data_IF_218189025188
#
_entry.id   IF_218189025188
#
_cell.length_a   1.000
_cell.length_b   1.000
_cell.length_c   1.000
_cell.angle_alpha   90.00
_cell.angle_beta   90.00
_cell.angle_gamma   90.00
#
_symmetry.space_group_name_H-M   'P 1'
#
loop_
_entity.id
_entity.type
_entity.pdbx_description
1 polymer ?
#
# COMPACT_ATOMS: atom_id res chain seq x y z
N UNK A 1 -18.61 -13.31 12.74
CA UNK A 1 -17.51 -14.47 12.07
C UNK A 1 -16.81 -13.76 11.74
N UNK A 2 -15.33 -14.63 11.98
CA UNK A 2 -14.10 -14.21 10.59
C UNK A 2 -14.93 -14.73 9.27
N UNK A 3 -14.36 -13.46 8.30
CA UNK A 3 -14.70 -13.59 6.85
C UNK A 3 -13.56 -14.51 6.59
N UNK A 4 -13.64 -15.76 6.24
CA UNK A 4 -13.13 -16.86 5.74
C UNK A 4 -12.20 -16.08 4.26
N UNK A 5 -10.91 -15.47 4.37
CA UNK A 5 -9.84 -14.76 3.67
C UNK A 5 -9.50 -16.49 2.42
N UNK A 6 -10.48 -16.54 1.08
CA UNK A 6 -10.63 -16.82 0.22
C UNK A 6 -9.37 -16.70 -0.85
N UNK A 7 -8.26 -16.85 -1.33
CA UNK A 7 -7.05 -16.76 -1.90
C UNK A 7 -8.04 -17.01 -3.45
N UNK A 8 -8.46 -16.12 -4.49
CA UNK A 8 -8.63 -16.08 -5.35
C UNK A 8 -7.52 -15.92 -6.57
N UNK A 9 -7.10 -16.47 -7.59
CA UNK A 9 -6.19 -16.13 -8.29
C UNK A 9 -6.61 -15.60 -9.28
N UNK A 10 -5.35 -14.31 -9.70
CA UNK A 10 -5.67 -13.45 -10.37
C UNK A 10 -6.11 -13.94 -12.05
N UNK A 11 -7.19 -13.26 -12.95
CA UNK A 11 -8.18 -13.30 -13.84
C UNK A 11 -7.61 -12.37 -14.62
N UNK A 12 -7.79 -12.92 -15.96
CA UNK A 12 -7.03 -12.17 -17.10
C UNK A 12 -8.21 -11.55 -17.56
N UNK A 13 -7.86 -9.65 -17.64
CA UNK A 13 -8.55 -8.68 -18.30
C UNK A 13 -9.46 -9.04 -19.95
N UNK A 14 -10.14 -8.82 -20.07
CA UNK A 14 -10.78 -8.60 -21.09
C UNK A 14 -9.68 -8.59 -22.48
N UNK A 15 -8.84 -7.69 -22.60
CA UNK A 15 -8.14 -7.16 -23.28
C UNK A 15 -6.82 -8.50 -23.27
N UNK A 16 -6.65 -8.99 -22.42
CA UNK A 16 -5.82 -10.20 -22.49
C UNK A 16 -6.60 -11.34 -23.20
N UNK A 17 -7.92 -11.82 -22.79
CA UNK A 17 -8.69 -12.48 -23.58
C UNK A 17 -8.29 -12.44 -24.95
N UNK A 18 -8.78 -11.22 -25.23
CA UNK A 18 -8.51 -10.70 -26.91
C UNK A 18 -7.84 -11.60 -28.16
N UNK A 19 -5.96 -11.83 -26.90
CA UNK A 19 -4.97 -12.11 -27.60
C UNK A 19 -5.23 -13.78 -27.84
N UNK A 20 -6.19 -14.34 -27.43
CA UNK A 20 -6.66 -15.96 -27.16
C UNK A 20 -7.42 -16.07 -28.87
N UNK A 21 -6.86 -17.09 -29.54
CA UNK A 21 -7.16 -17.16 -30.93
C UNK A 21 -8.41 -17.82 -31.15
N UNK A 22 -9.04 -18.48 -30.14
CA UNK A 22 -10.27 -19.02 -29.73
C UNK A 22 -11.29 -17.96 -29.52
N UNK A 23 -10.85 -17.14 -28.43
CA UNK A 23 -11.49 -16.13 -28.05
C UNK A 23 -11.96 -14.51 -29.03
N UNK A 24 -11.12 -14.18 -29.50
CA UNK A 24 -10.87 -13.35 -30.63
C UNK A 24 -11.59 -14.15 -32.14
N UNK A 25 -11.44 -15.78 -32.49
CA UNK A 25 -12.62 -16.01 -33.37
C UNK A 25 -13.94 -15.85 -33.21
N UNK A 26 -14.32 -15.86 -31.58
CA UNK A 26 -15.68 -15.67 -31.40
C UNK A 26 -15.81 -14.40 -31.38
N UNK A 27 -15.58 -13.36 -31.18
CA UNK A 27 -15.74 -12.11 -31.34
C UNK A 27 -15.92 -11.55 -33.09
N UNK A 28 -14.79 -12.17 -34.08
CA UNK A 28 -14.65 -11.79 -34.88
C UNK A 28 -15.56 -12.32 -35.84
N UNK A 29 -16.73 -13.33 -35.54
CA UNK A 29 -17.80 -14.02 -35.92
C UNK A 29 -18.74 -13.35 -35.72
N UNK A 30 -19.80 -12.80 -36.67
CA UNK A 30 -20.96 -12.44 -36.49
C UNK A 30 -22.35 -12.83 -36.08
N UNK A 31 -21.72 -13.97 -34.94
CA UNK A 31 -22.98 -14.81 -34.37
C UNK A 31 -23.69 -14.50 -33.71
N UNK A 32 -25.27 -14.77 -33.63
CA UNK A 32 -26.72 -14.68 -33.05
C UNK A 32 -25.95 -14.62 -31.72
N UNK A 33 -26.31 -13.78 -30.26
CA UNK A 33 -25.54 -14.22 -28.69
C UNK A 33 -26.10 -15.66 -28.41
N UNK A 34 -27.44 -16.49 -28.52
CA UNK A 34 -27.51 -17.84 -28.33
C UNK A 34 -26.79 -18.55 -28.45
N UNK A 35 -26.33 -18.45 -30.05
CA UNK A 35 -25.11 -19.54 -30.52
C UNK A 35 -23.63 -19.11 -30.18
N UNK A 36 -23.30 -17.69 -29.51
CA UNK A 36 -22.10 -17.76 -29.13
C UNK A 36 -21.71 -18.29 -27.62
N UNK A 37 -23.27 -18.20 -26.63
CA UNK A 37 -23.28 -18.54 -25.62
C UNK A 37 -22.54 -20.04 -25.68
N UNK A 38 -23.44 -20.95 -26.57
CA UNK A 38 -23.05 -22.46 -26.93
C UNK A 38 -21.60 -22.49 -27.53
N UNK A 39 -21.14 -21.85 -28.08
CA UNK A 39 -19.19 -21.99 -28.11
C UNK A 39 -18.53 -21.50 -27.55
N UNK A 40 -18.76 -20.62 -26.77
CA UNK A 40 -18.25 -20.56 -25.54
C UNK A 40 -18.26 -21.31 -24.68
N UNK A 41 -19.49 -22.32 -24.09
CA UNK A 41 -19.83 -23.31 -23.02
C UNK A 41 -19.05 -24.69 -24.08
N UNK A 42 -18.72 -24.70 -25.31
CA UNK A 42 -18.10 -25.69 -25.88
C UNK A 42 -16.70 -25.70 -25.66
N UNK A 43 -15.89 -23.97 -25.51
CA UNK A 43 -14.47 -23.95 -25.49
C UNK A 43 -13.91 -23.15 -23.89
N UNK A 44 -15.01 -23.87 -23.27
CA UNK A 44 -14.72 -24.04 -21.51
C UNK A 44 -13.43 -24.42 -21.21
N UNK A 45 -12.59 -25.79 -21.71
CA UNK A 45 -12.18 -26.24 -21.03
C UNK A 45 -10.96 -25.27 -21.56
N UNK A 46 -10.66 -25.05 -23.13
CA UNK A 46 -10.04 -24.56 -23.86
C UNK A 46 -9.69 -23.26 -23.00
N UNK A 47 -10.53 -22.24 -22.57
CA UNK A 47 -10.00 -21.50 -22.00
C UNK A 47 -9.85 -21.14 -20.49
N UNK A 48 -9.93 -22.77 -20.02
CA UNK A 48 -9.52 -23.15 -18.59
C UNK A 48 -8.04 -23.18 -18.81
N UNK A 49 -7.86 -23.60 -19.67
CA UNK A 49 -5.87 -23.86 -19.95
C UNK A 49 -5.55 -22.23 -20.81
N UNK A 50 -5.94 -21.73 -21.52
CA UNK A 50 -5.94 -19.87 -21.12
C UNK A 50 -5.59 -19.55 -19.59
N UNK A 51 -6.39 -19.40 -19.28
CA UNK A 51 -6.42 -18.77 -17.79
C UNK A 51 -5.48 -19.50 -17.24
N UNK A 52 -5.49 -21.21 -16.88
CA UNK A 52 -4.53 -21.42 -16.10
C UNK A 52 -3.01 -20.66 -16.64
N UNK A 53 -2.64 -21.00 -18.07
CA UNK A 53 -1.31 -20.61 -18.43
C UNK A 53 -0.98 -19.56 -17.91
N UNK A 54 -2.04 -18.34 -18.21
CA UNK A 54 -1.87 -17.17 -17.90
C UNK A 54 -1.06 -16.33 -16.68
N UNK A 55 -2.37 -17.20 -15.72
CA UNK A 55 -2.20 -17.21 -14.41
C UNK A 55 -0.48 -17.79 -13.82
N UNK A 56 -0.09 -18.80 -14.47
CA UNK A 56 0.98 -19.35 -14.34
C UNK A 56 2.31 -18.41 -14.66
N UNK A 57 2.11 -17.97 -16.08
CA UNK A 57 3.08 -17.12 -16.19
C UNK A 57 3.22 -15.88 -15.58
N UNK A 58 2.16 -15.28 -14.76
CA UNK A 58 2.31 -14.20 -13.99
C UNK A 58 2.86 -14.51 -12.84
N UNK A 59 2.32 -15.75 -11.94
CA UNK A 59 3.21 -16.16 -11.10
C UNK A 59 5.13 -15.99 -11.08
N UNK A 60 5.24 -17.02 -11.78
CA UNK A 60 6.76 -16.97 -12.56
C UNK A 60 7.21 -15.85 -12.24
N UNK A 61 7.09 -14.69 -13.13
CA UNK A 61 7.18 -13.60 -13.79
C UNK A 61 7.46 -12.93 -12.37
N UNK A 62 6.42 -12.94 -11.67
CA UNK A 62 6.50 -12.51 -10.49
C UNK A 62 7.76 -12.58 -9.13
N UNK A 63 7.28 -14.08 -9.07
CA UNK A 63 8.07 -14.72 -7.87
C UNK A 63 10.19 -14.69 -8.28
N UNK A 64 9.77 -14.21 -9.74
CA UNK A 64 11.58 -14.07 -10.20
C UNK A 64 12.14 -12.88 -10.00
N UNK A 65 10.61 -11.67 -9.73
CA UNK A 65 11.37 -10.26 -9.31
C UNK A 65 11.35 -10.31 -7.76
N UNK A 66 11.23 -11.32 -7.26
CA UNK A 66 11.34 -11.30 -5.81
C UNK A 66 12.74 -11.52 -5.17
N UNK A 67 13.69 -10.80 -4.22
CA UNK A 67 14.95 -10.55 -3.73
C UNK A 67 15.02 -11.69 -3.00
N UNK A 68 16.26 -12.65 -3.49
CA UNK A 68 16.80 -13.83 -2.98
C UNK A 68 16.50 -14.61 -1.50
N UNK A 69 16.66 -13.13 -1.12
CA UNK A 69 16.49 -13.42 0.65
C UNK A 69 15.13 -13.64 1.27
N UNK A 70 14.10 -14.00 0.15
CA UNK A 70 12.76 -13.15 0.18
C UNK A 70 12.22 -15.10 1.02
N UNK A 71 11.63 -15.11 2.74
CA UNK A 71 11.03 -16.46 2.87
C UNK A 71 9.11 -16.25 2.42
N UNK A 72 9.00 -17.51 2.73
CA UNK A 72 7.43 -17.20 2.49
C UNK A 72 6.96 -17.42 4.22
N UNK A 73 5.75 -16.84 3.79
CA UNK A 73 4.93 -16.59 5.61
C UNK A 73 5.23 -17.79 6.50
N UNK A 74 5.01 -17.74 7.82
CA UNK A 74 4.57 -18.47 8.87
C UNK A 74 2.66 -18.86 8.91
N UNK A 75 2.33 -19.81 8.14
CA UNK A 75 1.01 -20.11 7.64
C UNK A 75 0.84 -21.14 9.34
N UNK A 76 1.95 -21.65 10.32
CA UNK A 76 1.26 -22.35 11.61
C UNK A 76 1.13 -21.48 12.55
N UNK A 77 1.40 -19.97 12.46
CA UNK A 77 0.62 -19.05 13.19
C UNK A 77 -0.77 -19.26 13.79
N UNK A 78 -0.76 -19.10 14.90
CA UNK A 78 -2.49 -19.49 15.66
C UNK A 78 -3.21 -18.07 14.94
N UNK A 79 -4.15 -18.38 14.48
CA UNK A 79 -4.98 -17.19 14.03
C UNK A 79 -4.95 -16.85 12.08
N UNK A 80 -3.84 -17.54 11.80
CA UNK A 80 -4.20 -17.16 10.40
C UNK A 80 -4.66 -18.27 9.63
N UNK A 81 -6.35 -18.06 9.14
CA UNK A 81 -6.85 -19.19 7.93
C UNK A 81 -6.85 -18.56 6.71
N UNK A 82 -6.10 -18.78 5.87
CA UNK A 82 -6.14 -18.46 4.27
C UNK A 82 -5.99 -19.43 3.66
N UNK A 83 -7.41 -19.97 2.80
CA UNK A 83 -7.84 -21.11 2.22
C UNK A 83 -8.01 -21.18 0.60
N UNK A 84 -7.43 -21.78 0.02
CA UNK A 84 -7.44 -21.80 -1.56
C UNK A 84 -8.24 -23.42 -1.78
N UNK A 85 -9.37 -22.81 -2.63
CA UNK A 85 -10.68 -23.68 -2.97
C UNK A 85 -10.65 -24.74 -2.07
N UNK A 86 -10.99 -24.98 -0.34
CA UNK A 86 -10.58 -25.26 0.52
C UNK A 86 -9.58 -26.27 0.85
N UNK A 87 -8.23 -25.94 0.53
CA UNK A 87 -7.16 -26.75 0.54
C UNK A 87 -6.21 -25.39 1.81
N UNK A 88 -5.38 -25.76 2.54
CA UNK A 88 -4.70 -24.47 3.46
C UNK A 88 -3.58 -24.03 2.61
N UNK A 89 -3.59 -22.60 3.09
CA UNK A 89 -2.34 -21.94 1.98
C UNK A 89 -1.05 -22.23 1.70
N UNK A 90 -0.59 -23.02 2.85
CA UNK A 90 0.85 -23.92 3.17
C UNK A 90 1.17 -24.88 1.82
N UNK A 91 -0.15 -25.55 1.35
CA UNK A 91 -0.20 -26.27 0.03
C UNK A 91 0.42 -25.38 -1.29
N UNK A 92 0.41 -24.54 -1.82
CA UNK A 92 0.96 -23.92 -2.19
C UNK A 92 2.25 -23.71 -2.53
N UNK A 93 2.72 -23.40 -3.64
CA UNK A 93 4.22 -22.99 -4.21
C UNK A 93 4.93 -22.46 -3.23
N UNK A 94 6.25 -22.56 -2.59
CA UNK A 94 6.72 -21.21 -1.83
C UNK A 94 7.07 -19.55 -2.41
N UNK A 95 7.18 -19.74 -4.32
CA UNK A 95 6.91 -18.79 -4.61
C UNK A 95 5.94 -17.66 -4.22
N UNK A 96 4.76 -18.67 -4.91
CA UNK A 96 3.54 -17.92 -4.82
C UNK A 96 2.81 -17.08 -3.00
N UNK A 97 3.63 -18.31 -2.17
CA UNK A 97 3.17 -18.02 -0.60
C UNK A 97 4.23 -16.80 -0.40
N UNK A 98 5.60 -16.79 -0.83
CA UNK A 98 6.02 -15.26 -0.56
C UNK A 98 4.80 -14.13 -1.25
N UNK A 99 4.65 -13.82 -2.62
CA UNK A 99 3.85 -13.08 -3.16
C UNK A 99 2.89 -12.72 -1.94
N UNK A 100 2.42 -13.36 -1.47
CA UNK A 100 1.04 -13.56 -0.57
C UNK A 100 1.60 -12.38 0.61
N UNK A 101 2.64 -12.03 0.97
CA UNK A 101 3.33 -11.67 2.28
C UNK A 101 2.70 -9.91 1.95
N UNK A 102 2.29 -9.69 3.11
CA UNK A 102 1.47 -7.96 2.89
C UNK A 102 3.14 -6.64 3.00
N UNK A 103 3.79 -7.30 3.37
CA UNK A 103 5.38 -6.76 2.85
C UNK A 103 6.09 -7.08 1.57
N UNK A 104 5.12 -7.88 -0.04
CA UNK A 104 5.73 -7.83 -1.25
C UNK A 104 4.87 -7.03 -2.00
N UNK A 105 5.51 -6.06 -1.83
CA UNK A 105 4.84 -4.92 -3.22
C UNK A 105 5.36 -4.99 -4.51
N UNK A 106 5.05 -4.35 -5.70
CA UNK A 106 4.95 -4.28 -6.67
C UNK A 106 4.84 -2.60 -7.12
N UNK A 107 5.27 -2.67 -7.97
CA UNK A 107 4.79 -1.19 -9.40
C UNK A 107 5.14 -1.44 -10.62
N UNK A 108 4.32 -0.51 -11.39
CA UNK A 108 4.40 -0.38 -12.79
C UNK A 108 5.83 -0.28 -13.47
N UNK A 109 5.52 1.42 -12.78
CA UNK A 109 6.64 2.40 -12.89
C UNK A 109 6.82 3.44 -11.65
N UNK A 110 8.07 4.14 -12.21
CA UNK A 110 8.40 5.04 -11.04
C UNK A 110 7.19 6.43 -10.58
N UNK A 111 6.03 6.12 -11.01
CA UNK A 111 4.79 6.72 -10.89
C UNK A 111 3.51 5.81 -10.51
N UNK A 112 3.87 4.52 -11.10
CA UNK A 112 2.90 3.49 -11.17
C UNK A 112 2.10 3.54 -9.56
N UNK A 113 0.74 2.86 -9.30
CA UNK A 113 0.44 2.36 -8.36
C UNK A 113 1.07 0.98 -7.78
N UNK A 114 1.19 1.40 -6.57
CA UNK A 114 1.62 0.22 -5.54
C UNK A 114 0.75 -1.41 -6.26
N UNK A 115 0.84 -2.53 -6.45
CA UNK A 115 0.27 -3.51 -6.93
C UNK A 115 0.64 -4.92 -5.76
N UNK A 116 -0.56 -5.24 -5.07
CA UNK A 116 -0.42 -6.69 -4.14
C UNK A 116 -1.08 -7.78 -4.91
N UNK A 117 -0.58 -8.89 -4.79
CA UNK A 117 -1.07 -10.14 -5.45
C UNK A 117 -2.10 -10.80 -4.40
N UNK A 118 -3.18 -11.10 -4.81
CA UNK A 118 -3.50 -11.12 -6.23
C UNK A 118 -4.06 -10.15 -6.82
N UNK A 119 -4.80 -9.09 -5.84
CA UNK A 119 -5.82 -8.50 -6.18
C UNK A 119 -5.93 -7.46 -7.87
N UNK A 120 -4.62 -6.93 -7.72
CA UNK A 120 -3.59 -6.16 -8.76
C UNK A 120 -3.34 -6.10 -9.98
N UNK A 121 -3.75 -7.74 -10.50
CA UNK A 121 -2.72 -8.36 -11.97
C UNK A 121 -3.83 -8.34 -12.70
N UNK A 122 -5.22 -8.36 -12.34
CA UNK A 122 -5.94 -8.58 -13.41
C UNK A 122 -5.81 -7.85 -14.57
N UNK A 123 -6.03 -6.36 -15.03
CA UNK A 123 -5.94 -5.58 -15.63
C UNK A 123 -4.38 -4.97 -16.11
N UNK A 124 -3.80 -5.71 -15.66
CA UNK A 124 -1.99 -5.27 -15.62
C UNK A 124 -1.89 -5.79 -17.61
N UNK A 125 -1.51 -4.08 -18.61
CA UNK A 125 -1.56 -3.64 -19.79
C UNK A 125 -0.47 -5.12 -20.60
N UNK A 126 0.76 -4.57 -19.66
CA UNK A 126 1.95 -5.58 -19.60
C UNK A 126 2.59 -5.89 -18.49
N UNK A 127 3.12 -7.16 -18.39
CA UNK A 127 3.32 -7.65 -16.89
C UNK A 127 5.29 -7.38 -17.12
N UNK A 128 5.43 -6.98 -18.15
CA UNK A 128 7.39 -6.83 -18.25
C UNK A 128 7.53 -5.87 -17.53
N UNK A 129 6.60 -4.79 -17.22
CA UNK A 129 7.06 -3.10 -17.03
C UNK A 129 6.98 -3.21 -15.48
N UNK A 130 6.62 -4.27 -15.04
CA UNK A 130 6.54 -4.13 -13.57
C UNK A 130 7.83 -4.78 -12.62
N UNK A 131 7.86 -3.89 -11.39
CA UNK A 131 9.29 -4.10 -10.76
C UNK A 131 8.88 -4.25 -9.06
N UNK A 132 9.67 -5.12 -7.99
CA UNK A 132 9.88 -5.24 -6.92
C UNK A 132 9.62 -3.59 -6.40
N UNK A 133 8.90 -3.33 -5.51
CA UNK A 133 8.84 -1.97 -4.96
C UNK A 133 9.79 -2.14 -3.68
N UNK A 134 10.87 -2.15 -3.73
CA UNK A 134 11.69 -2.09 -2.06
C UNK A 134 11.28 -0.87 -1.35
N UNK A 135 11.05 0.10 -1.53
CA UNK A 135 10.97 1.34 -0.81
C UNK A 135 9.40 0.99 0.11
N UNK A 136 8.74 0.54 -0.91
CA UNK A 136 7.72 0.07 -0.31
C UNK A 136 7.60 -0.99 0.74
N UNK A 137 8.16 -1.87 0.00
CA UNK A 137 8.19 -3.28 0.82
C UNK A 137 8.79 -3.15 2.33
N UNK A 138 9.70 -1.95 2.39
CA UNK A 138 10.35 -1.70 3.15
C UNK A 138 9.80 -1.00 4.29
N UNK A 139 9.12 0.14 3.72
CA UNK A 139 8.15 0.57 4.93
C UNK A 139 7.02 -0.37 5.80
N UNK A 140 6.19 -1.45 4.34
CA UNK A 140 5.24 -2.37 5.01
C UNK A 140 5.82 -3.50 6.04
N UNK A 141 7.39 -3.63 5.92
CA UNK A 141 8.13 -4.55 6.67
C UNK A 141 8.17 -3.87 7.69
N UNK A 142 8.05 -2.45 8.22
CA UNK A 142 9.15 -1.75 9.61
C UNK A 142 7.45 -1.54 10.42
N UNK A 143 6.25 -1.24 9.98
CA UNK A 143 4.85 -1.27 9.89
C UNK A 143 4.53 -2.54 10.44
N UNK A 144 4.59 -3.95 10.21
CA UNK A 144 4.33 -5.02 10.44
C UNK A 144 4.81 -5.33 11.14
N UNK A 145 6.39 -5.35 11.01
CA UNK A 145 6.75 -5.27 12.47
C UNK A 145 6.52 -4.50 13.91
N UNK A 146 6.16 -3.21 13.78
CA UNK A 146 5.46 -2.63 14.94
C UNK A 146 4.40 -3.31 15.40
N UNK A 147 3.38 -3.77 14.27
CA UNK A 147 2.30 -4.63 14.63
C UNK A 147 2.56 -5.98 15.40
N UNK A 148 3.47 -6.55 15.40
CA UNK A 148 3.97 -7.98 15.88
C UNK A 148 3.36 -8.86 14.32
N UNK A 149 3.39 -8.45 13.25
CA UNK A 149 2.58 -9.28 12.48
C UNK A 149 3.63 -9.76 11.55
N UNK A 150 4.92 -9.65 11.65
CA UNK A 150 6.12 -9.96 10.51
C UNK A 150 5.36 -11.05 9.68
N UNK A 151 5.62 -10.99 8.27
CA UNK A 151 5.08 -11.64 7.47
C UNK A 151 3.92 -12.57 7.13
N UNK A 152 2.52 -11.74 7.88
CA UNK A 152 1.45 -12.03 7.86
C UNK A 152 0.59 -11.08 6.08
N UNK A 153 0.12 -12.10 5.86
CA UNK A 153 -0.58 -12.10 4.46
C UNK A 153 -0.87 -10.59 3.89
N UNK A 154 -1.02 -10.15 2.70
CA UNK A 154 -2.02 -8.66 2.06
C UNK A 154 -3.12 -9.07 2.30
N UNK A 155 -3.97 -10.21 1.96
CA UNK A 155 -5.49 -10.77 2.30
C UNK A 155 -5.66 -10.34 4.00
N UNK A 156 -4.85 -10.98 4.72
CA UNK A 156 -5.44 -10.52 5.84
C UNK A 156 -5.34 -8.82 6.79
N UNK A 157 -4.34 -8.50 6.32
CA UNK A 157 -4.05 -7.19 5.94
C UNK A 157 -5.68 -6.23 5.67
N UNK A 158 -5.87 -6.51 4.51
CA UNK A 158 -6.68 -6.29 3.59
C UNK A 158 -8.37 -6.24 4.19
N UNK A 159 -8.22 -7.18 5.08
CA UNK A 159 -9.41 -7.51 5.40
C UNK A 159 -9.92 -6.99 6.92
N UNK A 160 -8.83 -6.95 7.19
CA UNK A 160 -9.05 -5.71 9.00
C UNK A 160 -9.24 -4.03 8.42
N UNK A 161 -9.57 -3.53 6.85
CA UNK A 161 -10.30 -2.34 6.72
C UNK A 161 -9.90 -0.98 7.30
N UNK A 162 -10.35 -0.30 6.74
CA UNK A 162 -10.07 1.12 6.98
C UNK A 162 -9.97 1.10 8.86
N UNK A 163 -8.13 0.40 9.50
CA UNK A 163 -8.48 0.64 10.88
C UNK A 163 -7.01 1.16 11.20
N UNK A 164 -6.50 1.62 10.20
CA UNK A 164 -4.89 1.82 10.07
C UNK A 164 -4.90 3.17 10.48
N UNK A 165 -3.91 3.90 11.70
CA UNK A 165 -3.64 4.80 11.90
C UNK A 165 -2.37 5.02 11.91
N UNK A 166 -1.22 6.16 11.35
CA UNK A 166 -0.44 7.23 11.70
C UNK A 166 0.01 7.13 13.08
N UNK A 167 0.61 6.73 13.99
CA UNK A 167 1.19 7.46 14.91
C UNK A 167 1.94 8.37 14.85
N UNK A 168 2.32 8.48 13.59
CA UNK A 168 3.78 9.66 13.42
C UNK A 168 3.31 11.14 13.29
N UNK A 169 1.59 10.97 12.84
CA UNK A 169 1.47 12.19 12.45
C UNK A 169 1.14 13.26 14.01
N UNK A 170 1.09 14.30 13.71
CA UNK A 170 0.67 15.53 14.53
C UNK A 170 -0.90 15.35 14.68
N UNK A 171 -1.38 16.09 13.61
CA UNK A 171 -2.72 15.80 13.36
C UNK A 171 -3.31 14.40 13.28
N UNK A 172 -4.38 14.75 13.68
CA UNK A 172 -5.13 13.15 13.50
C UNK A 172 -6.18 12.96 12.96
N UNK A 173 -5.29 11.79 11.70
CA UNK A 173 -5.56 11.44 10.58
C UNK A 173 -6.44 10.87 10.76
N UNK A 174 -7.80 10.65 10.18
CA UNK A 174 -8.82 9.01 9.79
C UNK A 174 -7.51 7.87 9.26
N UNK A 175 -8.61 6.61 10.31
CA UNK A 175 -7.94 5.33 10.25
C UNK A 175 -8.06 5.02 8.55
N UNK A 176 -6.68 4.45 7.95
CA UNK A 176 -6.66 3.84 6.51
C UNK A 176 -6.76 2.39 6.40
N UNK A 177 -6.65 2.07 5.40
CA UNK A 177 -6.68 0.84 5.11
C UNK A 177 -5.06 0.01 4.55
N UNK A 178 -4.75 -1.27 4.60
CA UNK A 178 -3.55 -1.25 4.84
C UNK A 178 -2.32 -0.32 3.57
N UNK A 179 -2.57 -0.72 2.38
CA UNK A 179 -2.34 0.08 1.18
C UNK A 179 -2.06 1.80 1.86
N UNK A 180 -3.28 2.17 2.07
CA UNK A 180 -2.87 3.49 2.42
C UNK A 180 -2.31 4.22 3.31
N UNK A 181 -1.76 2.85 4.31
CA UNK A 181 -1.03 3.52 5.55
C UNK A 181 0.31 3.58 4.94
N UNK A 182 0.50 2.35 4.12
CA UNK A 182 2.04 2.35 3.79
C UNK A 182 2.13 3.65 2.83
N UNK A 183 1.10 3.82 1.79
CA UNK A 183 1.25 5.30 0.82
C UNK A 183 1.23 6.46 1.71
N UNK A 184 0.37 6.70 2.67
CA UNK A 184 0.85 7.89 3.48
C UNK A 184 2.68 7.44 3.50
N UNK A 185 3.06 6.66 4.37
CA UNK A 185 4.64 6.52 4.68
C UNK A 185 5.57 7.27 3.42
N UNK A 186 4.89 6.98 2.33
CA UNK A 186 5.64 7.30 0.90
C UNK A 186 5.59 8.47 0.48
N UNK A 187 4.36 8.85 0.72
CA UNK A 187 4.06 10.68 0.54
C UNK A 187 4.76 11.62 1.70
N UNK A 188 4.73 11.01 2.55
CA UNK A 188 5.45 11.86 3.67
C UNK A 188 7.12 11.95 3.41
N UNK A 189 7.85 10.90 2.71
CA UNK A 189 9.34 10.95 2.93
C UNK A 189 9.45 12.05 1.25
N UNK A 190 8.58 11.82 0.24
CA UNK A 190 8.71 12.42 -0.60
C UNK A 190 8.20 14.00 -0.33
N UNK A 191 7.20 13.94 0.22
CA UNK A 191 7.08 15.73 0.67
C UNK A 191 8.51 16.24 1.35
N UNK A 192 9.18 15.57 2.39
CA UNK A 192 10.40 16.08 2.90
C UNK A 192 11.37 15.81 2.47
N UNK A 193 11.31 15.37 1.36
CA UNK A 193 12.57 14.89 0.21
C UNK A 193 12.54 16.55 -0.70
N UNK A 194 10.94 16.87 -0.87
CA UNK A 194 10.81 17.96 -1.41
C UNK A 194 11.49 18.87 -0.70
N UNK A 195 10.88 19.07 0.36
CA UNK A 195 10.84 20.66 1.91
C UNK A 195 12.73 20.86 1.08
N UNK A 196 13.57 19.85 1.94
CA UNK A 196 15.06 19.45 2.14
C UNK A 196 15.88 19.74 1.03
N UNK A 197 15.31 19.49 -0.16
CA UNK A 197 15.97 19.99 -1.75
C UNK A 197 15.73 21.44 -1.72
N UNK A 198 14.80 22.10 -1.54
CA UNK A 198 14.76 23.60 -1.63
C UNK A 198 16.11 24.28 -1.38
N UNK A 199 16.61 25.58 -1.84
CA UNK A 199 17.47 26.28 -1.85
C UNK A 199 17.92 27.19 -0.88
N UNK A 200 16.72 27.55 -0.45
CA UNK A 200 16.22 28.52 0.24
C UNK A 200 16.34 27.70 1.73
N UNK A 201 15.68 26.05 2.07
CA UNK A 201 16.11 25.36 3.42
C UNK A 201 17.67 25.16 3.18
N UNK A 202 18.32 24.91 2.39
CA UNK A 202 20.03 24.96 2.22
C UNK A 202 20.63 25.33 2.50
N UNK A 203 20.60 26.54 2.16
CA UNK A 203 20.92 28.05 2.82
C UNK A 203 21.12 28.81 3.89
N UNK A 204 19.80 28.34 4.53
CA UNK A 204 19.18 28.66 6.23
C UNK A 204 20.06 28.04 7.55
N UNK A 205 20.98 29.07 8.02
CA UNK A 205 21.23 28.69 9.04
C UNK A 205 20.68 28.88 9.97
N UNK A 206 21.42 27.58 11.20
CA UNK A 206 20.21 27.19 11.90
C UNK A 206 18.55 26.58 12.12
N UNK A 207 18.23 25.86 10.41
CA UNK A 207 17.00 25.74 10.55
C UNK A 207 17.35 23.92 10.35
N UNK A 208 16.30 23.59 10.98
CA UNK A 208 16.03 22.09 11.44
C UNK A 208 14.60 21.89 10.89
N UNK A 209 14.33 20.32 10.00
CA UNK A 209 13.96 19.70 9.49
C UNK A 209 13.48 18.37 9.46
N UNK A 210 13.38 17.72 10.26
CA UNK A 210 13.26 16.40 10.46
C UNK A 210 12.28 15.31 10.07
N UNK A 211 12.44 14.49 9.58
CA UNK A 211 11.57 13.03 8.77
C UNK A 211 10.87 12.53 10.01
N UNK A 212 10.05 13.33 10.98
CA UNK A 212 9.03 12.72 11.49
C UNK A 212 8.74 11.01 10.97
N UNK A 213 8.37 10.66 10.32
CA UNK A 213 8.28 9.34 9.60
C UNK A 213 9.13 8.60 9.33
N UNK A 214 10.21 8.60 9.45
CA UNK A 214 11.41 7.51 9.32
C UNK A 214 10.98 6.43 9.81
N UNK A 215 10.99 5.17 9.21
CA UNK A 215 10.87 4.35 10.34
C UNK A 215 11.78 3.65 10.63
N UNK A 216 12.91 3.37 10.17
CA UNK A 216 14.24 3.03 10.71
C UNK A 216 14.75 4.00 12.35
N UNK A 217 14.10 5.14 12.65
CA UNK A 217 14.78 6.18 13.67
C UNK A 217 13.67 5.77 14.90
N UNK A 218 14.28 5.37 16.15
CA UNK A 218 13.31 5.35 17.78
C UNK A 218 12.75 6.28 17.42
N UNK A 219 11.53 6.47 18.28
CA UNK A 219 11.05 7.56 18.55
C UNK A 219 10.09 7.18 19.13
N UNK A 220 9.32 7.80 20.61
CA UNK A 220 8.81 7.79 21.65
C UNK A 220 7.07 7.41 20.82
N UNK A 221 6.94 7.84 19.64
CA UNK A 221 5.92 7.39 18.68
C UNK A 221 5.24 6.32 18.44
N UNK A 222 4.75 5.16 18.08
CA UNK A 222 4.89 4.47 17.68
C UNK A 222 4.33 4.52 15.83
N UNK A 223 4.87 3.56 15.24
CA UNK A 223 4.61 3.96 13.57
C UNK A 223 3.47 4.14 13.24
N UNK A 224 2.61 2.77 13.68
CA UNK A 224 1.01 2.44 13.22
C UNK A 224 0.17 1.92 14.43
N UNK A 225 -0.94 2.17 14.45
CA UNK A 225 -1.57 1.66 15.61
C UNK A 225 -2.93 0.99 15.03
N UNK A 226 -3.55 0.12 15.26
CA UNK A 226 -4.61 -0.63 15.07
C UNK A 226 -6.17 0.18 15.67
N UNK A 227 -6.81 1.12 15.37
CA UNK A 227 -8.05 1.51 15.99
C UNK A 227 -9.23 0.63 16.13
N UNK A 228 -10.42 0.52 16.71
CA UNK A 228 -11.62 -0.15 16.75
C UNK A 228 -12.35 1.21 15.85
N UNK A 229 -13.49 0.40 15.22
CA UNK A 229 -14.46 1.26 14.78
C UNK A 229 -15.16 2.33 15.31
N UNK A 230 -15.33 2.03 16.82
CA UNK A 230 -16.35 3.37 17.53
C UNK A 230 -15.32 4.33 17.41
N UNK A 231 -14.16 4.40 17.02
CA UNK A 231 -13.22 5.91 17.40
C UNK A 231 -13.32 6.30 15.92
N UNK A 232 -13.85 5.91 15.06
CA UNK A 232 -14.32 6.18 13.75
C UNK A 232 -14.78 7.56 13.34
N UNK A 233 -15.56 7.68 14.52
CA UNK A 233 -16.65 8.72 14.61
C UNK A 233 -16.34 10.40 15.65
N UNK A 234 -15.30 11.05 14.92
CA UNK A 234 -14.66 12.16 14.84
C UNK A 234 -14.09 12.49 13.88
N UNK A 235 -14.66 13.31 12.56
CA UNK A 235 -13.11 14.25 12.39
C UNK A 235 -14.62 14.48 10.53
N UNK A 236 -15.68 15.33 11.62
CA UNK A 236 -15.74 16.25 10.66
C UNK A 236 -14.89 17.51 10.90
N UNK A 237 -13.94 17.83 9.61
CA UNK A 237 -12.77 18.50 9.54
C UNK A 237 -13.84 19.77 9.31
N UNK A 238 -14.38 20.54 10.16
CA UNK A 238 -14.68 22.10 10.23
C UNK A 238 -13.46 22.86 9.82
N UNK A 239 -13.36 23.12 8.71
CA UNK A 239 -12.03 24.53 8.20
C UNK A 239 -11.78 25.25 9.13
N UNK A 240 -11.49 24.75 9.92
CA UNK A 240 -10.54 25.97 11.19
C UNK A 240 -9.24 26.20 10.52
N UNK A 241 -9.21 27.41 10.70
CA UNK A 241 -8.10 28.12 10.01
C UNK A 241 -6.52 27.87 10.68
N UNK A 242 -5.73 26.96 10.27
CA UNK A 242 -4.85 26.27 11.52
C UNK A 242 -3.84 27.30 11.28
N UNK A 243 -2.89 27.37 12.20
CA UNK A 243 -1.74 28.37 12.77
C UNK A 243 -0.54 28.15 11.53
N UNK A 244 0.31 28.86 10.95
CA UNK A 244 1.01 29.20 10.28
C UNK A 244 2.28 28.84 11.19
N UNK A 245 3.24 28.16 10.54
CA UNK A 245 4.45 27.86 11.19
C UNK A 245 5.23 29.04 10.49
N UNK A 246 6.13 29.77 11.29
CA UNK A 246 6.59 31.20 10.92
C UNK A 246 8.38 30.04 10.71
N UNK A 247 8.60 29.53 10.78
CA UNK A 247 9.85 28.93 10.73
C UNK A 247 9.77 27.93 9.44
N UNK A 248 8.99 27.02 9.16
CA UNK A 248 8.40 26.73 7.75
C UNK A 248 8.63 27.60 6.91
N UNK A 249 8.10 29.03 6.86
CA UNK A 249 7.72 29.97 6.10
C UNK A 249 8.49 30.82 6.02
N UNK A 250 10.12 31.25 6.84
CA UNK A 250 11.07 31.62 6.47
C UNK A 250 11.64 30.56 5.43
N UNK A 251 11.28 29.56 5.33
CA UNK A 251 12.37 28.88 3.97
C UNK A 251 11.18 28.77 2.64
N UNK A 252 10.26 29.19 2.57
CA UNK A 252 9.40 29.11 1.57
C UNK A 252 8.82 27.92 1.75
N UNK A 253 8.73 27.05 2.89
CA UNK A 253 7.41 26.16 3.01
C UNK A 253 6.37 26.43 3.60
N UNK A 254 4.92 26.20 2.93
CA UNK A 254 4.05 26.81 3.65
C UNK A 254 3.50 25.64 4.63
N UNK A 255 3.53 25.84 5.71
CA UNK A 255 2.68 24.36 6.47
C UNK A 255 1.59 25.09 7.51
N UNK A 256 0.88 24.86 7.53
CA UNK A 256 -0.35 25.46 8.66
C UNK A 256 -0.62 23.76 9.56
N UNK A 257 -0.78 24.26 10.80
CA UNK A 257 -1.35 23.01 11.72
C UNK A 257 -2.20 23.65 12.31
N UNK A 258 -3.50 22.60 12.68
CA UNK A 258 -4.42 23.07 13.49
C UNK A 258 -3.94 23.62 15.38
N UNK A 259 -4.53 24.53 15.81
CA UNK A 259 -4.03 24.85 16.99
C UNK A 259 -3.68 24.16 17.57
N UNK A 260 -4.38 23.24 18.26
CA UNK A 260 -3.69 21.74 19.43
C UNK A 260 -2.18 20.95 18.90
N UNK A 261 -2.54 21.37 17.27
CA UNK A 261 -0.85 20.65 17.15
C UNK A 261 0.45 21.11 16.53
N UNK A 262 0.28 22.39 16.79
CA UNK A 262 1.37 23.20 16.69
C UNK A 262 2.60 23.53 17.30
N UNK A 263 2.40 23.08 18.72
CA UNK A 263 3.13 22.66 19.32
C UNK A 263 4.06 21.37 19.09
N UNK A 264 3.16 20.40 18.72
CA UNK A 264 4.01 18.85 18.50
C UNK A 264 4.57 19.20 17.35
N UNK A 265 3.96 19.90 15.81
CA UNK A 265 4.73 20.46 14.75
C UNK A 265 5.92 20.63 15.06
N UNK A 266 5.99 22.26 16.29
CA UNK A 266 7.49 22.61 16.59
C UNK A 266 8.64 21.64 17.10
N UNK A 267 8.14 21.15 18.29
CA UNK A 267 8.93 20.51 18.83
C UNK A 267 9.27 19.00 18.11
N UNK A 268 8.65 18.13 17.41
CA UNK A 268 9.51 17.41 16.15
C UNK A 268 9.77 17.48 15.21
N UNK A 269 9.32 18.48 14.34
CA UNK A 269 9.77 19.09 13.54
C UNK A 269 11.10 19.76 13.31
N UNK A 270 10.89 20.65 14.16
CA UNK A 270 12.21 21.66 14.24
C UNK A 270 12.80 22.02 15.99
N UNK A 271 12.42 21.11 16.39
CA UNK A 271 13.77 20.85 17.90
C UNK A 271 12.89 22.19 18.67
N UNK A 272 12.13 22.59 18.56
CA UNK A 272 11.77 23.71 19.67
C UNK A 272 10.99 23.42 21.03
N UNK A 273 11.47 23.30 21.69
CA UNK A 273 10.40 23.02 22.82
C UNK A 273 10.05 23.78 23.83
N UNK A 274 9.81 25.43 23.52
CA UNK A 274 9.16 26.28 24.30
C UNK A 274 8.80 27.15 22.86
N UNK A 275 7.72 26.54 22.25
CA UNK A 275 7.11 27.75 21.09
C UNK A 275 6.60 28.47 21.80
N UNK A 276 6.66 30.15 20.60
CA UNK A 276 6.67 30.96 21.41
C UNK A 276 5.57 31.83 19.80
N UNK A 277 4.10 32.43 20.25
CA UNK A 277 3.46 33.55 19.18
C UNK A 277 4.27 34.30 18.51
N UNK A 278 4.42 34.63 17.59
CA UNK A 278 4.65 35.73 16.50
C UNK A 278 6.34 35.42 15.82
N UNK A 279 6.54 34.37 16.95
CA UNK A 279 8.40 33.94 16.77
C UNK A 279 8.30 32.72 16.16
N UNK A 280 7.74 31.69 16.56
CA UNK A 280 7.93 30.15 15.78
C UNK A 280 6.38 30.02 14.81
N UNK A 281 5.07 30.87 15.51
CA UNK A 281 3.78 30.69 14.65
C UNK A 281 3.30 31.67 14.95
N UNK A 282 1.96 31.90 13.63
CA UNK A 282 0.91 32.81 13.85
C UNK A 282 -0.34 32.33 13.40
N UNK A 283 -1.43 33.35 13.89
CA UNK A 283 -2.94 32.84 12.55
C UNK A 283 -2.38 33.20 11.59
#
# INVERSE_FOLDING_TARGET
MPKKNILHRPFPSLYEAQKWPEYKFLIEEDIPGSEMKLKLSEKQDAFGEFVQKWATQLEEMLTQRLPDHSLPPDFNVPGSSLTTNAQPANTLFAGIQMLLRADVAFKLNEYGPSCFYPDDFSELPVPSQLSYDVELSNIATDLLQTLGKPGVTYLEMKSLGCCFQCGRCNEHRGPMNWRGIIQHYVAQKSIWLSHTSKSSVRSAQDFVYLFTHDTKVESGKPLVRIVNGSDASALNHAYTHGLLCLVCSNVGIYERCPEAYINDHLRDVHLIEEPEKGKHYSS
#
